data_IF_237679794107
#
_entry.id   IF_237679794107
#
_cell.length_a   1.000
_cell.length_b   1.000
_cell.length_c   1.000
_cell.angle_alpha   90.00
_cell.angle_beta   90.00
_cell.angle_gamma   90.00
#
_symmetry.space_group_name_H-M   'P 1'
#
loop_
_entity.id
_entity.type
_entity.pdbx_description
1 polymer ?
#
# COMPACT_ATOMS: atom_id res chain seq x y z
N UNK A 1 -8.02 -2.41 -6.58
CA UNK A 1 -7.22 -2.40 -7.50
C UNK A 1 -6.55 -0.56 -7.71
N UNK A 2 -5.49 -1.01 -7.93
CA UNK A 2 -4.61 0.82 -7.50
C UNK A 2 -3.96 1.47 -8.60
N UNK A 3 -3.90 2.72 -8.65
CA UNK A 3 -2.66 3.15 -9.95
C UNK A 3 -1.71 3.97 -8.80
N UNK A 4 -0.76 3.50 -8.31
CA UNK A 4 0.71 4.24 -7.84
C UNK A 4 1.19 4.98 -8.84
N UNK A 5 1.52 6.62 -8.90
CA UNK A 5 2.20 6.91 -9.84
C UNK A 5 3.58 7.76 -9.08
N UNK A 6 4.80 7.95 -9.50
CA UNK A 6 5.71 8.32 -8.69
C UNK A 6 6.23 9.47 -8.78
N UNK A 7 5.94 10.84 -8.68
CA UNK A 7 5.82 12.28 -9.13
C UNK A 7 7.10 12.43 -9.09
N UNK A 8 8.03 12.45 -7.97
CA UNK A 8 9.05 12.62 -8.01
C UNK A 8 9.99 11.47 -7.47
N UNK A 9 11.18 11.82 -7.83
CA UNK A 9 12.48 10.52 -7.55
C UNK A 9 13.62 11.16 -7.25
N UNK A 10 14.10 10.94 -5.75
CA UNK A 10 15.72 11.76 -5.39
C UNK A 10 16.67 10.37 -4.94
N UNK A 11 17.76 10.85 -5.40
CA UNK A 11 18.53 9.48 -5.13
C UNK A 11 19.94 10.36 -4.80
N UNK A 12 20.66 10.04 -3.86
CA UNK A 12 21.98 10.37 -3.30
C UNK A 12 23.07 9.75 -4.75
N UNK A 13 24.16 10.47 -5.26
CA UNK A 13 25.12 9.95 -5.28
C UNK A 13 25.91 8.95 -4.79
N UNK A 14 26.58 7.52 -4.83
CA UNK A 14 26.87 6.82 -4.16
C UNK A 14 25.85 6.34 -2.96
N UNK A 15 25.10 6.40 -2.75
CA UNK A 15 24.06 5.99 -1.76
C UNK A 15 23.20 5.09 -2.50
N UNK A 16 22.91 3.76 -1.93
CA UNK A 16 21.64 2.91 -1.82
C UNK A 16 20.50 3.52 -1.46
N UNK A 17 20.33 4.72 -1.09
CA UNK A 17 19.10 5.59 -0.60
C UNK A 17 18.46 6.06 -1.34
N UNK A 18 17.01 5.88 -1.39
CA UNK A 18 15.92 7.00 -2.76
C UNK A 18 15.20 6.76 -2.01
N UNK A 19 14.56 8.46 -2.38
CA UNK A 19 13.24 8.94 -1.34
C UNK A 19 12.01 9.00 -2.99
N UNK A 20 11.36 8.69 -2.78
CA UNK A 20 10.09 8.87 -3.36
C UNK A 20 9.00 9.34 -2.80
N UNK A 21 8.04 10.92 -3.94
CA UNK A 21 6.76 10.75 -3.71
C UNK A 21 6.08 10.53 -4.60
N UNK A 22 5.07 9.57 -4.49
CA UNK A 22 3.85 9.16 -4.85
C UNK A 22 2.23 10.05 -4.96
N UNK A 23 2.04 9.78 -5.75
CA UNK A 23 0.21 10.09 -5.83
C UNK A 23 -0.01 8.53 -5.85
N UNK A 24 -1.49 8.43 -5.45
CA UNK A 24 -2.13 7.23 -5.26
C UNK A 24 -3.58 7.52 -5.79
N UNK A 25 -4.16 6.43 -5.96
CA UNK A 25 -5.65 6.41 -6.44
C UNK A 25 -6.26 4.78 -6.77
N UNK A 26 -6.88 4.61 -5.69
CA UNK A 26 -7.04 3.02 -5.47
C UNK A 26 -8.52 2.72 -5.40
N UNK A 27 -9.28 2.17 -6.13
CA UNK A 27 -10.57 1.39 -6.03
C UNK A 27 -10.66 0.45 -5.77
N UNK A 28 -11.26 -0.14 -5.01
CA UNK A 28 -12.02 -0.96 -3.32
C UNK A 28 -13.02 -1.65 -3.54
N UNK A 29 -13.34 -2.66 -3.57
CA UNK A 29 -14.33 -3.56 -3.37
C UNK A 29 -14.38 -4.58 -1.99
N UNK A 30 -15.41 -4.29 -1.38
CA UNK A 30 -15.53 -4.79 -0.17
C UNK A 30 -16.81 -5.47 0.68
N UNK A 31 -16.87 -6.79 0.72
CA UNK A 31 -18.33 -7.48 1.41
C UNK A 31 -18.41 -6.12 2.50
N UNK A 32 -19.81 -6.37 2.96
CA UNK A 32 -19.81 -5.59 4.56
C UNK A 32 -21.02 -6.78 4.61
N UNK A 33 -20.80 -7.38 5.80
CA UNK A 33 -21.72 -7.91 6.09
C UNK A 33 -22.46 -6.63 7.22
N UNK A 34 -23.84 -6.85 6.61
CA UNK A 34 -25.31 -5.92 7.47
C UNK A 34 -25.93 -6.59 8.12
N UNK A 35 -26.24 -8.02 8.16
CA UNK A 35 -26.85 -9.10 8.93
C UNK A 35 -26.38 -10.43 8.77
N UNK A 36 -26.96 -11.19 9.92
CA UNK A 36 -26.25 -12.36 9.48
C UNK A 36 -26.78 -12.96 8.26
N UNK A 37 -27.40 -12.93 7.67
CA UNK A 37 -27.94 -13.50 5.95
C UNK A 37 -27.95 -12.57 5.24
N UNK A 38 -27.30 -11.50 4.90
CA UNK A 38 -26.83 -10.44 3.74
C UNK A 38 -26.03 -9.44 3.80
N UNK A 39 -25.14 -10.44 2.66
CA UNK A 39 -23.35 -9.67 2.36
C UNK A 39 -24.13 -8.38 1.42
N UNK A 40 -23.82 -7.52 1.54
CA UNK A 40 -23.63 -6.37 0.51
C UNK A 40 -22.56 -5.89 0.16
N UNK A 41 -21.98 -5.66 -1.10
CA UNK A 41 -20.57 -5.39 -1.29
C UNK A 41 -20.72 -3.74 -1.70
N UNK A 42 -20.13 -3.22 -0.77
CA UNK A 42 -19.46 -1.67 -1.05
C UNK A 42 -17.83 -1.59 -1.84
N UNK A 43 -18.41 -0.18 -2.62
CA UNK A 43 -17.21 0.19 -3.49
C UNK A 43 -16.57 0.76 -2.61
N UNK A 44 -15.86 1.60 -2.54
CA UNK A 44 -14.63 2.58 -2.55
C UNK A 44 -13.95 3.13 -3.53
N UNK A 45 -13.76 4.67 -4.31
CA UNK A 45 -12.48 5.24 -4.42
C UNK A 45 -11.78 6.15 -3.74
N UNK A 46 -10.70 5.77 -3.80
CA UNK A 46 -9.64 6.00 -2.73
C UNK A 46 -8.45 7.59 -3.59
N UNK A 47 -8.00 8.61 -3.20
CA UNK A 47 -6.92 9.35 -3.48
C UNK A 47 -6.37 9.84 -2.52
N UNK A 48 -5.20 10.00 -3.02
CA UNK A 48 -4.20 10.21 -1.67
C UNK A 48 -2.70 10.60 -2.48
N UNK A 49 -2.08 10.84 -1.64
CA UNK A 49 -0.65 10.82 -1.35
C UNK A 49 0.02 10.27 -0.80
N UNK A 50 1.75 9.90 -0.87
CA UNK A 50 2.82 9.30 -0.14
C UNK A 50 3.85 9.66 -0.61
N UNK A 51 4.83 9.51 0.72
CA UNK A 51 6.24 8.89 0.02
C UNK A 51 6.88 7.88 0.58
N UNK A 52 7.96 7.72 0.32
CA UNK A 52 8.90 5.99 0.20
C UNK A 52 10.03 6.44 0.53
N UNK A 53 10.86 5.46 1.41
CA UNK A 53 12.12 5.66 1.26
C UNK A 53 12.40 3.56 0.40
N UNK A 54 13.42 3.33 0.02
CA UNK A 54 14.26 2.60 -0.10
C UNK A 54 15.78 2.33 -0.35
N UNK A 55 16.08 1.50 0.55
CA UNK A 55 17.47 0.94 0.98
C UNK A 55 17.75 -0.15 -0.32
N UNK A 56 18.81 -0.08 -1.44
CA UNK A 56 18.87 -1.08 -2.59
C UNK A 56 20.49 -1.30 -1.82
N UNK A 57 20.02 -3.30 -1.78
CA UNK A 57 21.09 -3.95 -1.90
C UNK A 57 22.52 -3.40 -0.70
N UNK A 58 22.24 -3.45 0.35
CA UNK A 58 23.45 -3.56 1.92
C UNK A 58 23.32 -5.04 1.88
N UNK A 59 23.97 -5.79 1.88
CA UNK A 59 24.45 -7.04 2.37
C UNK A 59 23.26 -7.89 1.61
N UNK A 60 22.90 -8.10 0.07
CA UNK A 60 21.73 -8.75 -0.39
C UNK A 60 20.55 -8.50 0.28
N UNK A 61 20.24 -7.85 1.40
CA UNK A 61 19.03 -7.47 1.33
C UNK A 61 18.65 -5.44 0.88
N UNK A 62 17.39 -5.53 0.80
CA UNK A 62 16.69 -4.68 0.30
C UNK A 62 15.74 -4.16 1.28
N UNK A 63 15.57 -2.68 1.91
CA UNK A 63 14.33 -2.15 2.52
C UNK A 63 13.48 -1.14 2.10
N UNK A 64 12.11 -1.36 2.30
CA UNK A 64 11.14 -0.16 1.46
C UNK A 64 10.45 0.17 2.78
N UNK A 65 10.11 1.44 3.18
CA UNK A 65 9.48 1.85 3.87
C UNK A 65 8.21 3.18 2.68
N UNK A 66 7.39 2.54 3.72
CA UNK A 66 5.97 3.77 2.69
C UNK A 66 5.51 4.24 3.57
N UNK A 67 4.96 5.32 3.67
CA UNK A 67 3.72 6.41 4.02
C UNK A 67 2.85 7.05 3.21
N UNK A 68 1.63 6.63 3.01
CA UNK A 68 0.77 7.32 2.47
C UNK A 68 -0.80 8.00 3.17
N UNK A 69 -1.35 8.57 2.87
CA UNK A 69 -2.48 9.45 3.51
C UNK A 69 -3.45 9.01 2.39
N UNK A 70 -4.71 8.65 2.39
CA UNK A 70 -5.67 8.34 1.51
C UNK A 70 -7.22 8.68 2.35
N UNK A 71 -7.87 9.25 0.91
CA UNK A 71 -9.69 9.87 1.18
C UNK A 71 -10.29 8.64 0.75
N UNK A 72 -10.94 7.78 0.92
CA UNK A 72 -12.15 6.56 0.35
C UNK A 72 -13.33 7.40 0.39
N UNK A 73 -13.86 7.58 -1.05
CA UNK A 73 -14.95 7.88 -0.66
C UNK A 73 -15.72 6.93 -0.85
N UNK A 74 -16.87 5.92 -0.32
CA UNK A 74 -17.79 5.02 -0.31
C UNK A 74 -19.34 5.72 -1.20
N UNK A 75 -19.60 7.01 -0.61
CA UNK A 75 -21.17 7.65 -0.96
C UNK A 75 -21.45 7.35 -2.27
N UNK A 76 -20.17 8.01 -3.24
CA UNK A 76 -20.42 8.43 -4.88
C UNK A 76 -20.38 6.96 -5.44
N UNK A 77 -20.43 5.72 -5.12
CA UNK A 77 -20.41 4.50 -5.43
C UNK A 77 -20.84 3.22 -5.27
N UNK A 78 -22.18 3.78 -4.28
CA UNK A 78 -22.74 2.89 -3.62
C UNK A 78 -24.12 3.45 -3.90
N UNK A 79 -25.04 2.67 -4.28
CA UNK A 79 -26.88 2.87 -4.29
C UNK A 79 -27.53 2.53 -3.16
N UNK A 80 -26.46 1.84 -1.91
CA UNK A 80 -27.67 1.55 -0.59
C UNK A 80 -27.85 2.55 -0.14
N UNK A 81 -28.89 2.60 0.47
CA UNK A 81 -29.50 4.04 1.65
C UNK A 81 -28.67 3.42 3.07
N UNK A 82 -28.47 2.36 3.26
CA UNK A 82 -27.37 2.10 4.84
C UNK A 82 -25.98 2.23 4.18
N UNK A 83 -25.50 2.55 3.44
CA UNK A 83 -23.74 3.42 2.94
C UNK A 83 -24.18 4.57 3.14
N UNK A 84 -25.44 5.16 2.38
CA UNK A 84 -25.57 6.64 2.48
C UNK A 84 -25.18 7.54 3.85
N UNK A 85 -25.36 6.76 4.78
CA UNK A 85 -25.06 7.05 6.56
C UNK A 85 -23.81 7.04 7.06
N UNK A 86 -23.08 6.93 6.16
CA UNK A 86 -21.49 7.20 6.53
C UNK A 86 -21.28 8.84 6.86
N UNK A 87 -20.72 8.92 7.78
CA UNK A 87 -20.76 10.13 9.20
C UNK A 87 -19.96 10.91 7.99
N UNK A 88 -18.76 10.39 8.05
CA UNK A 88 -17.94 11.35 6.80
C UNK A 88 -18.36 10.81 5.22
N UNK A 89 -17.99 11.92 4.25
CA UNK A 89 -18.28 11.34 2.98
C UNK A 89 -16.93 11.19 2.49
N UNK A 90 -15.55 11.26 3.30
CA UNK A 90 -14.72 10.64 3.06
C UNK A 90 -13.82 10.11 4.10
N UNK A 91 -13.64 8.68 3.96
CA UNK A 91 -12.96 7.94 5.27
C UNK A 91 -11.28 8.34 4.92
N UNK A 92 -10.77 9.36 5.68
CA UNK A 92 -8.79 10.00 5.74
C UNK A 92 -8.28 8.34 6.32
N UNK A 93 -7.42 7.57 5.93
CA UNK A 93 -6.80 6.79 6.00
C UNK A 93 -5.45 6.68 6.16
N UNK A 94 -4.50 6.25 7.01
CA UNK A 94 -2.63 6.60 6.87
C UNK A 94 -2.16 4.97 6.95
N UNK A 95 -1.78 4.44 5.92
CA UNK A 95 -0.98 3.25 5.39
C UNK A 95 0.08 3.70 5.55
N UNK A 96 0.81 2.84 6.53
CA UNK A 96 2.16 2.48 6.35
C UNK A 96 2.46 0.76 6.10
N UNK A 97 3.55 1.01 5.21
CA UNK A 97 4.55 -0.25 4.90
C UNK A 97 5.59 -0.36 5.43
N UNK A 98 6.45 -0.83 6.30
CA UNK A 98 7.77 -1.95 6.25
C UNK A 98 7.75 -2.83 5.37
N UNK A 99 9.14 -3.21 4.21
CA UNK A 99 9.20 -4.30 4.08
C UNK A 99 11.29 -4.48 4.05
N UNK A 100 11.34 -5.73 4.43
CA UNK A 100 12.44 -6.30 4.41
C UNK A 100 12.55 -7.43 3.35
N UNK A 101 13.46 -7.34 2.70
CA UNK A 101 13.48 -8.52 1.22
C UNK A 101 14.98 -8.77 1.66
N UNK A 102 15.16 -10.35 1.32
CA UNK A 102 16.13 -11.09 1.03
C UNK A 102 16.63 -11.68 0.00
N UNK A 103 17.64 -11.34 -0.96
CA UNK A 103 18.24 -11.63 -2.32
C UNK A 103 18.83 -13.10 -2.42
N UNK A 104 18.64 -14.11 -2.81
CA UNK A 104 19.36 -15.35 -2.70
C UNK A 104 20.34 -15.17 -3.68
N UNK A 105 21.78 -15.99 -3.43
CA UNK A 105 23.00 -16.13 -4.59
C UNK A 105 23.32 -14.45 -5.26
N UNK A 106 22.56 -13.57 -4.51
CA UNK A 106 22.32 -12.39 -5.27
C UNK A 106 21.95 -11.81 -6.27
N UNK A 107 21.39 -12.49 -6.51
CA UNK A 107 19.62 -12.49 -7.87
C UNK A 107 19.05 -11.89 -7.70
N UNK A 108 19.00 -10.27 -8.50
CA UNK A 108 18.06 -9.00 -8.19
C UNK A 108 16.55 -9.47 -8.81
N UNK A 109 16.46 -10.60 -9.33
CA UNK A 109 15.05 -11.02 -9.92
C UNK A 109 14.80 -12.26 -8.83
N UNK A 110 14.84 -12.65 -7.75
CA UNK A 110 14.62 -13.42 -6.72
C UNK A 110 14.11 -12.43 -5.25
N UNK A 111 13.52 -12.55 -4.59
CA UNK A 111 13.39 -12.03 -3.24
C UNK A 111 12.99 -12.83 -2.44
N UNK A 112 13.18 -13.24 -0.94
CA UNK A 112 12.24 -13.82 -0.02
C UNK A 112 11.91 -12.52 0.77
N UNK A 113 10.96 -12.20 1.21
CA UNK A 113 10.39 -11.13 1.90
C UNK A 113 9.58 -11.22 3.14
N UNK A 114 9.88 -9.88 3.95
CA UNK A 114 8.78 -10.03 5.33
C UNK A 114 8.22 -8.50 5.01
N UNK A 115 6.83 -8.52 5.42
CA UNK A 115 6.09 -7.14 5.03
C UNK A 115 5.55 -7.06 6.11
N UNK A 116 5.17 -5.79 6.71
CA UNK A 116 3.96 -5.66 7.83
C UNK A 116 3.52 -3.97 7.28
N UNK A 117 2.02 -3.83 6.82
CA UNK A 117 1.11 -3.05 6.45
C UNK A 117 0.17 -2.56 7.88
N UNK A 118 -0.10 -1.18 8.24
CA UNK A 118 -0.38 -1.22 9.33
C UNK A 118 -1.50 0.05 8.29
N UNK A 119 -2.77 0.20 8.42
CA UNK A 119 -4.12 0.95 8.39
C UNK A 119 -4.57 1.40 9.54
N UNK A 120 -4.46 2.72 9.68
CA UNK A 120 -5.20 3.41 10.77
C UNK A 120 -6.12 4.87 10.45
N UNK A 121 -7.46 4.09 10.57
CA UNK A 121 -7.98 5.80 10.78
C UNK A 121 -7.57 6.84 11.49
N UNK A 122 -8.22 7.63 10.48
CA UNK A 122 -7.00 9.46 10.66
C UNK A 122 -8.49 10.23 11.16
N UNK A 123 -9.60 9.84 11.12
CA UNK A 123 -10.83 10.57 11.71
C UNK A 123 -11.00 10.98 13.37
N UNK A 124 -12.16 11.45 13.19
CA UNK A 124 -11.95 12.49 14.94
C UNK A 124 -13.34 11.16 15.81
N UNK A 125 -13.81 9.82 14.99
CA UNK A 125 -14.86 9.26 15.67
C UNK A 125 -14.00 7.85 16.10
N UNK A 126 -13.17 7.46 15.98
CA UNK A 126 -12.85 5.96 16.46
C UNK A 126 -11.24 5.77 15.95
N UNK A 127 -10.49 5.20 17.10
CA UNK A 127 -9.08 4.68 16.90
C UNK A 127 -8.73 3.40 16.19
N UNK A 128 -9.54 2.78 15.03
CA UNK A 128 -9.88 1.84 14.50
C UNK A 128 -8.42 1.55 13.60
N UNK A 129 -7.42 0.45 13.92
CA UNK A 129 -6.52 0.03 13.07
C UNK A 129 -6.55 -1.21 12.84
N UNK A 130 -5.77 -1.29 11.37
CA UNK A 130 -5.33 -2.89 11.03
C UNK A 130 -4.47 -2.98 10.51
N UNK A 131 -3.69 -4.15 10.52
CA UNK A 131 -2.34 -4.83 10.39
C UNK A 131 -2.77 -5.97 10.08
N UNK A 132 -1.58 -6.04 8.93
CA UNK A 132 -1.82 -6.89 8.17
C UNK A 132 0.39 -7.49 8.29
N UNK A 133 0.60 -8.46 8.55
CA UNK A 133 1.96 -9.36 8.36
C UNK A 133 1.90 -10.10 7.25
N UNK A 134 2.79 -10.25 6.25
CA UNK A 134 2.95 -10.91 5.06
C UNK A 134 4.48 -11.31 4.89
N UNK A 135 4.79 -12.86 4.66
CA UNK A 135 5.82 -13.26 4.14
C UNK A 135 5.46 -13.94 2.50
N UNK A 136 6.25 -13.51 1.76
CA UNK A 136 6.54 -14.42 0.78
C UNK A 136 7.84 -14.63 -0.30
N UNK A 137 7.78 -14.97 -1.51
CA UNK A 137 8.22 -15.07 -2.33
C UNK A 137 7.88 -14.33 -3.31
N UNK A 138 9.35 -13.60 -4.00
CA UNK A 138 9.04 -12.01 -5.09
C UNK A 138 9.98 -12.97 -6.60
N UNK A 139 9.37 -13.03 -7.54
CA UNK A 139 10.49 -13.41 -8.95
C UNK A 139 10.35 -12.42 -9.93
N UNK A 140 10.66 -11.40 -10.41
CA UNK A 140 10.81 -10.93 -11.65
C UNK A 140 10.76 -12.19 -12.77
N UNK A 141 9.72 -11.94 -13.72
CA UNK A 141 9.82 -12.66 -15.41
C UNK A 141 10.41 -10.98 -16.20
N UNK A 142 11.93 -11.30 -16.46
CA UNK A 142 12.23 -10.23 -17.29
C UNK A 142 13.80 -10.27 -17.35
N UNK A 143 14.81 -9.84 -18.38
CA UNK A 143 15.72 -10.05 -18.73
C UNK A 143 16.49 -8.69 -17.63
N UNK A 144 16.56 -8.72 -16.66
CA UNK A 144 18.52 -8.01 -15.98
C UNK A 144 19.08 -9.46 -16.34
N UNK A 145 19.76 -9.66 -17.48
CA UNK A 145 21.13 -10.56 -17.21
C UNK A 145 21.71 -10.34 -16.35
N UNK A 146 22.36 -11.71 -15.25
CA UNK A 146 23.32 -11.49 -14.29
C UNK A 146 25.03 -11.77 -15.26
N UNK A 147 25.09 -10.78 -15.26
CA UNK A 147 26.66 -10.39 -16.13
C UNK A 147 27.47 -11.04 -14.60
N UNK A 148 28.06 -12.48 -15.10
CA UNK A 148 29.08 -13.23 -14.10
C UNK A 148 30.37 -11.97 -14.28
#
# INVERSE_FOLDING_TARGET
MGIEANMLSFSYKNNPLKLNIRGLADYQITGLQVNDTMTSTAKSLALGFGWGIELKRYNNFSFVYKMDWTWHNFKDFNTFESISDFPEERIPVFHNQAEISYHPNKNPNQAIFVRLNTYGYMGNSDNSAFYQFQFGYKFSLGSRAITK
#
